data_IF_709302173697
#
_entry.id   IF_709302173697
#
_cell.length_a   1.000
_cell.length_b   1.000
_cell.length_c   1.000
_cell.angle_alpha   90.00
_cell.angle_beta   90.00
_cell.angle_gamma   90.00
#
_symmetry.space_group_name_H-M   'P 1'
#
loop_
_entity.id
_entity.type
_entity.pdbx_description
1 polymer ?
#
# COMPACT_ATOMS: atom_id res chain seq x y z
N UNK A 1 29.12 -12.94 4.67
CA UNK A 1 28.57 -13.48 4.17
C UNK A 1 28.12 -12.20 2.93
N UNK A 2 27.34 -12.51 1.65
CA UNK A 2 27.83 -11.75 0.79
C UNK A 2 26.14 -12.21 0.00
N UNK A 3 25.59 -10.76 -0.89
CA UNK A 3 24.64 -10.66 -2.02
C UNK A 3 25.12 -11.44 -3.43
N UNK A 4 24.50 -12.40 -3.93
CA UNK A 4 25.00 -12.90 -4.72
C UNK A 4 23.78 -13.11 -6.46
N UNK A 5 23.08 -12.80 -6.20
CA UNK A 5 22.14 -12.68 -7.21
C UNK A 5 20.97 -12.30 -6.99
N UNK A 6 20.70 -11.46 -7.84
CA UNK A 6 19.61 -10.07 -8.14
C UNK A 6 18.24 -10.80 -9.01
N UNK A 7 17.08 -11.24 -8.74
CA UNK A 7 16.23 -12.23 -9.80
C UNK A 7 15.06 -11.29 -9.84
N UNK A 8 14.31 -11.16 -10.89
CA UNK A 8 13.28 -10.20 -11.19
C UNK A 8 12.29 -10.89 -11.90
N UNK A 9 11.01 -10.37 -11.47
CA UNK A 9 9.86 -10.98 -12.20
C UNK A 9 8.86 -9.83 -12.36
N UNK A 10 8.93 -9.87 -13.26
CA UNK A 10 7.13 -9.20 -13.86
C UNK A 10 6.07 -10.21 -14.07
N UNK A 11 5.04 -10.09 -13.05
CA UNK A 11 3.99 -11.01 -13.23
C UNK A 11 2.30 -10.12 -13.74
N UNK A 12 2.01 -11.05 -14.79
CA UNK A 12 0.53 -10.50 -14.87
C UNK A 12 -0.72 -11.29 -14.86
N UNK A 13 -2.32 -10.55 -14.43
CA UNK A 13 -3.16 -11.38 -14.29
C UNK A 13 -3.87 -11.32 -15.01
N UNK A 14 -4.39 -11.39 -15.87
CA UNK A 14 -5.79 -10.61 -16.80
C UNK A 14 -6.49 -10.64 -15.87
N UNK A 15 -7.51 -9.68 -15.62
CA UNK A 15 -9.02 -9.09 -15.07
C UNK A 15 -9.84 -10.33 -15.87
N UNK A 16 -11.26 -10.97 -15.39
CA UNK A 16 -12.33 -11.59 -15.62
C UNK A 16 -13.24 -10.17 -16.21
N UNK A 17 -12.89 -9.30 -15.95
CA UNK A 17 -13.64 -8.03 -15.79
C UNK A 17 -13.03 -6.70 -15.25
N UNK A 18 -12.75 -5.63 -16.19
CA UNK A 18 -12.13 -4.51 -15.77
C UNK A 18 -12.73 -4.06 -14.43
N UNK A 19 -12.27 -2.77 -13.72
CA UNK A 19 -12.88 -1.74 -12.46
C UNK A 19 -12.01 -0.65 -12.93
N UNK A 20 -13.09 0.58 -12.89
CA UNK A 20 -12.37 1.65 -12.65
C UNK A 20 -12.78 2.56 -11.47
N UNK A 21 -11.31 3.51 -10.99
CA UNK A 21 -11.62 4.59 -9.94
C UNK A 21 -12.00 5.70 -10.74
N UNK A 22 -11.68 6.88 -10.64
CA UNK A 22 -11.84 8.10 -11.30
C UNK A 22 -10.87 8.67 -11.61
N UNK A 23 -9.75 8.11 -12.26
CA UNK A 23 -8.63 8.56 -12.79
C UNK A 23 -8.26 7.58 -14.15
N UNK A 24 -8.69 6.43 -13.83
CA UNK A 24 -8.19 5.03 -15.15
C UNK A 24 -9.04 3.96 -15.02
N UNK A 25 -8.96 2.96 -15.85
CA UNK A 25 -9.35 1.75 -15.61
C UNK A 25 -8.30 0.18 -15.88
N UNK A 26 -8.51 -0.37 -15.01
CA UNK A 26 -7.99 -1.74 -15.00
C UNK A 26 -8.39 -2.62 -15.15
N UNK A 27 -7.91 -3.37 -16.21
CA UNK A 27 -8.25 -4.71 -17.05
C UNK A 27 -6.72 -5.57 -16.78
N UNK A 28 -6.11 -5.71 -16.19
CA UNK A 28 -4.94 -6.40 -15.55
C UNK A 28 -4.36 -5.65 -14.35
N UNK A 29 -3.75 -6.81 -13.46
CA UNK A 29 -2.54 -6.89 -12.64
C UNK A 29 -1.37 -6.78 -12.85
N UNK A 30 -0.56 -5.91 -12.76
CA UNK A 30 0.93 -6.33 -13.36
C UNK A 30 1.41 -5.80 -12.03
N UNK A 31 2.47 -6.51 -11.37
CA UNK A 31 3.26 -6.10 -10.44
C UNK A 31 4.89 -6.62 -10.89
N UNK A 32 5.96 -5.91 -10.20
CA UNK A 32 7.36 -6.64 -9.96
C UNK A 32 7.23 -7.05 -8.80
N UNK A 33 8.40 -8.29 -8.34
CA UNK A 33 8.70 -8.72 -7.41
C UNK A 33 10.33 -9.27 -7.76
N UNK A 34 10.87 -9.21 -6.80
CA UNK A 34 12.30 -9.14 -6.49
C UNK A 34 13.07 -10.62 -5.65
N UNK A 35 14.03 -11.05 -6.16
CA UNK A 35 14.29 -11.96 -5.19
C UNK A 35 15.72 -11.92 -5.09
N UNK A 36 16.40 -11.77 -3.80
CA UNK A 36 17.71 -11.40 -3.44
C UNK A 36 18.26 -12.58 -2.59
N UNK A 37 19.50 -13.37 -3.84
CA UNK A 37 20.12 -14.61 -3.13
C UNK A 37 21.43 -14.54 -2.61
N UNK A 38 21.75 -15.15 -0.84
CA UNK A 38 23.20 -14.98 -0.41
C UNK A 38 24.26 -15.90 -0.82
N UNK A 39 25.32 -15.89 -0.36
CA UNK A 39 26.50 -17.10 -0.72
C UNK A 39 26.37 -18.18 0.31
N UNK A 40 25.43 -18.32 1.19
CA UNK A 40 24.94 -19.12 1.67
C UNK A 40 23.78 -20.17 1.48
N UNK A 41 23.07 -19.59 0.06
CA UNK A 41 22.02 -19.97 -0.72
C UNK A 41 20.56 -19.48 -0.03
N UNK A 42 20.80 -18.98 1.00
CA UNK A 42 19.55 -18.10 1.84
C UNK A 42 18.87 -16.87 1.19
N UNK A 43 17.46 -16.61 0.85
CA UNK A 43 17.30 -15.94 0.18
C UNK A 43 16.02 -15.30 0.26
N UNK A 44 16.01 -13.74 0.04
CA UNK A 44 14.52 -13.03 0.28
C UNK A 44 14.22 -12.49 -1.00
N UNK A 45 12.54 -12.21 -0.67
CA UNK A 45 11.79 -11.53 -2.04
C UNK A 45 11.15 -10.32 -0.89
N UNK A 46 10.61 -9.52 -1.92
CA UNK A 46 10.66 -7.98 -2.00
C UNK A 46 9.72 -7.53 -3.33
N UNK A 47 8.61 -6.74 -3.19
CA UNK A 47 7.87 -6.14 -4.07
C UNK A 47 7.86 -4.44 -4.18
N UNK A 48 8.06 -3.84 -5.21
CA UNK A 48 7.61 -2.81 -6.06
C UNK A 48 6.30 -2.40 -6.21
N UNK A 49 6.23 -1.15 -5.90
CA UNK A 49 4.74 -0.53 -6.37
C UNK A 49 4.66 0.07 -7.49
N UNK A 50 4.06 0.40 -8.77
CA UNK A 50 4.07 1.11 -9.83
C UNK A 50 4.07 0.12 -11.00
N UNK A 51 4.49 0.89 -12.38
CA UNK A 51 4.37 0.31 -13.65
C UNK A 51 5.38 -0.92 -13.36
N UNK A 52 5.23 -2.09 -13.43
CA UNK A 52 5.89 -3.64 -13.22
C UNK A 52 7.37 -3.39 -14.45
N UNK A 53 7.45 -3.19 -15.44
CA UNK A 53 8.21 -3.29 -15.87
C UNK A 53 9.69 -2.15 -16.13
N UNK A 54 8.82 -0.78 -15.57
CA UNK A 54 9.82 0.32 -15.41
C UNK A 54 10.48 0.15 -13.54
N UNK A 55 9.86 -0.69 -12.77
CA UNK A 55 10.13 -1.06 -11.50
C UNK A 55 11.99 -2.27 -11.99
N UNK A 56 11.52 -3.40 -12.99
CA UNK A 56 12.15 -4.10 -13.77
C UNK A 56 13.52 -3.30 -13.43
N UNK A 57 13.54 -2.48 -14.36
CA UNK A 57 14.36 -1.71 -15.55
C UNK A 57 15.13 -0.49 -13.99
N UNK A 58 14.38 -0.56 -13.12
CA UNK A 58 15.29 0.34 -11.85
C UNK A 58 15.96 -0.72 -10.98
N UNK A 59 15.10 -1.65 -10.80
CA UNK A 59 16.04 -2.69 -10.28
C UNK A 59 17.49 -3.20 -10.61
N UNK A 60 17.68 -3.32 -11.69
CA UNK A 60 18.72 -3.62 -12.99
C UNK A 60 19.44 -2.86 -12.54
N UNK A 61 18.84 -1.50 -12.89
CA UNK A 61 20.11 -0.25 -12.51
C UNK A 61 20.79 -0.81 -11.24
N UNK A 62 20.42 -0.74 -10.24
CA UNK A 62 20.40 -1.00 -8.59
C UNK A 62 21.30 -2.07 -8.40
N UNK A 63 20.95 -3.00 -9.01
CA UNK A 63 21.31 -4.85 -8.88
C UNK A 63 23.14 -4.24 -8.45
N UNK A 64 24.28 -3.72 -9.45
CA UNK A 64 25.47 -3.45 -9.36
C UNK A 64 25.74 -2.86 -7.87
N UNK A 65 25.15 -1.81 -7.49
CA UNK A 65 25.23 -1.37 -6.07
C UNK A 65 25.12 -2.39 -4.51
N UNK A 66 24.57 -3.65 -5.00
CA UNK A 66 23.67 -4.29 -3.89
C UNK A 66 24.74 -5.36 -4.23
N UNK A 67 25.21 -6.17 -5.10
CA UNK A 67 25.96 -7.05 -5.45
C UNK A 67 27.24 -7.18 -4.63
N UNK A 68 27.71 -8.03 -3.95
CA UNK A 68 28.97 -8.54 -3.11
C UNK A 68 28.60 -7.87 -1.15
N UNK A 69 27.82 -7.19 -1.60
CA UNK A 69 27.62 -6.54 -0.38
C UNK A 69 27.23 -7.58 0.99
N UNK A 70 27.24 -7.17 1.96
CA UNK A 70 26.84 -8.00 2.97
C UNK A 70 24.97 -7.52 3.40
N UNK A 71 24.19 -8.47 3.38
CA UNK A 71 22.84 -8.26 3.95
C UNK A 71 22.48 -7.81 4.79
N UNK A 72 23.29 -7.88 5.80
CA UNK A 72 23.20 -7.35 7.35
C UNK A 72 23.25 -5.99 7.42
N UNK A 73 23.98 -5.42 6.52
CA UNK A 73 24.00 -3.76 6.44
C UNK A 73 23.20 -2.93 5.53
N UNK A 74 22.01 -3.60 5.46
CA UNK A 74 21.01 -3.47 5.12
C UNK A 74 20.25 -1.58 4.67
N UNK A 75 21.08 -0.75 6.18
CA UNK A 75 20.76 0.61 5.97
C UNK A 75 21.96 1.37 4.85
N UNK A 76 22.90 0.33 5.26
CA UNK A 76 24.23 1.55 4.27
C UNK A 76 23.82 0.91 2.89
N UNK A 77 23.30 -0.33 2.30
CA UNK A 77 22.92 -0.49 1.01
C UNK A 77 21.62 0.07 0.98
N UNK A 78 20.64 0.86 1.51
CA UNK A 78 20.22 1.55 0.67
C UNK A 78 20.58 2.69 0.86
N UNK A 79 21.25 3.55 1.71
CA UNK A 79 21.85 4.61 1.83
C UNK A 79 22.94 4.66 0.31
N UNK A 80 23.66 4.07 0.25
CA UNK A 80 24.39 3.73 -1.29
C UNK A 80 23.60 3.53 -2.47
N UNK A 81 22.68 3.03 -2.83
CA UNK A 81 21.36 2.97 -3.57
C UNK A 81 20.68 4.35 -3.45
N UNK A 82 20.36 5.33 -2.26
CA UNK A 82 19.69 6.55 -2.73
C UNK A 82 20.88 7.55 -3.32
N UNK A 83 22.07 7.57 -2.74
CA UNK A 83 23.29 8.55 -3.07
C UNK A 83 23.60 8.21 -4.46
N UNK A 84 23.73 6.90 -5.02
CA UNK A 84 23.95 6.91 -6.36
C UNK A 84 22.93 7.15 -7.67
N UNK A 85 21.53 7.33 -6.90
CA UNK A 85 20.46 7.55 -7.87
C UNK A 85 19.60 9.19 -7.14
N UNK A 86 20.32 9.94 -6.23
CA UNK A 86 19.97 11.20 -6.38
C UNK A 86 19.65 12.13 -7.39
N UNK A 87 20.20 11.97 -8.11
CA UNK A 87 20.31 13.31 -9.15
C UNK A 87 18.90 12.99 -10.28
N UNK A 88 18.26 11.38 -10.08
CA UNK A 88 16.82 11.42 -10.90
C UNK A 88 16.34 10.45 -10.10
N UNK A 89 16.13 10.05 -8.35
CA UNK A 89 15.51 9.29 -8.00
C UNK A 89 15.29 10.11 -6.46
N UNK A 90 14.49 10.86 -6.77
CA UNK A 90 13.77 11.80 -5.15
C UNK A 90 12.60 11.28 -4.76
N UNK A 91 11.90 10.90 -6.10
CA UNK A 91 10.30 10.86 -6.16
C UNK A 91 10.71 9.19 -7.13
N UNK A 92 8.76 8.79 -6.95
CA UNK A 92 8.37 8.39 -8.04
C UNK A 92 9.34 6.46 -8.21
N UNK A 93 9.45 5.79 -9.38
CA UNK A 93 9.49 4.58 -9.88
C UNK A 93 10.73 4.05 -9.29
N UNK A 94 11.58 4.56 -9.49
CA UNK A 94 13.10 4.19 -9.02
C UNK A 94 13.28 3.49 -7.64
N UNK A 95 12.50 4.75 -6.76
CA UNK A 95 12.23 4.69 -5.20
C UNK A 95 11.48 3.42 -4.97
N UNK A 96 10.64 3.00 -5.80
CA UNK A 96 9.92 1.93 -5.67
C UNK A 96 10.46 0.69 -6.12
N UNK A 97 11.58 0.96 -6.95
CA UNK A 97 12.48 -0.35 -7.14
C UNK A 97 13.24 -0.16 -6.15
N UNK A 98 14.00 0.87 -4.92
CA UNK A 98 14.89 0.89 -4.29
C UNK A 98 14.05 0.00 -2.65
N UNK A 99 12.39 0.14 -3.02
CA UNK A 99 11.72 -0.15 -1.95
C UNK A 99 11.80 -1.78 -2.01
N UNK A 100 11.29 -2.17 -3.32
CA UNK A 100 11.46 -3.81 -3.42
C UNK A 100 12.78 -4.56 -3.40
N UNK A 101 14.28 -3.85 -3.60
CA UNK A 101 15.21 -4.61 -2.71
C UNK A 101 15.32 -4.68 -1.51
N UNK A 102 15.04 -3.31 -1.15
CA UNK A 102 14.81 -3.03 0.71
C UNK A 102 13.92 -4.39 1.41
N UNK A 103 12.72 -4.36 0.82
CA UNK A 103 12.05 -5.28 1.46
C UNK A 103 12.98 -6.91 1.64
N UNK A 104 12.76 -6.94 0.16
CA UNK A 104 13.99 -8.32 -0.04
C UNK A 104 15.13 -8.78 0.92
N UNK A 105 15.80 -7.98 0.66
CA UNK A 105 17.06 -6.87 2.23
C UNK A 105 16.74 -7.68 3.16
N UNK A 106 15.51 -7.39 3.44
CA UNK A 106 14.77 -7.46 5.22
C UNK A 106 14.45 -8.74 5.62
N UNK A 107 13.50 -9.67 4.27
CA UNK A 107 13.45 -10.97 4.09
C UNK A 107 14.19 -11.88 4.06
N UNK A 108 15.43 -11.45 3.62
CA UNK A 108 16.32 -12.35 3.80
C UNK A 108 17.12 -12.37 4.75
N UNK A 109 17.29 -11.08 5.49
CA UNK A 109 18.02 -10.70 6.56
C UNK A 109 17.43 -11.51 7.89
N UNK A 110 15.84 -11.64 8.27
CA UNK A 110 14.79 -12.35 8.61
C UNK A 110 15.15 -13.94 8.59
N UNK A 111 15.54 -14.46 7.40
CA UNK A 111 15.74 -15.64 7.60
C UNK A 111 17.07 -16.13 7.72
N UNK A 112 18.12 -15.35 7.53
CA UNK A 112 19.72 -15.25 8.09
C UNK A 112 19.51 -16.13 9.38
N UNK A 113 18.77 -15.20 9.66
CA UNK A 113 18.63 -14.95 11.68
C UNK A 113 17.99 -16.02 12.20
N UNK A 114 16.83 -16.51 11.43
CA UNK A 114 16.13 -17.47 12.04
C UNK A 114 14.86 -16.39 12.96
N UNK A 115 14.63 -15.20 12.32
CA UNK A 115 13.66 -14.14 13.10
C UNK A 115 12.34 -13.40 12.54
N UNK A 116 11.76 -13.28 12.71
CA UNK A 116 10.57 -12.61 11.83
C UNK A 116 10.93 -10.76 11.42
N UNK A 117 10.46 -10.75 10.60
CA UNK A 117 11.21 -9.22 10.28
C UNK A 117 10.55 -8.00 11.77
N UNK A 118 9.35 -8.40 12.25
CA UNK A 118 8.88 -7.71 12.98
C UNK A 118 9.42 -7.92 13.74
N UNK A 119 10.42 -8.83 14.77
CA UNK A 119 10.99 -8.95 15.77
C UNK A 119 12.27 -7.86 15.23
N UNK A 120 12.86 -8.17 14.15
CA UNK A 120 13.94 -7.10 13.89
C UNK A 120 13.84 -5.72 13.75
N UNK A 121 12.44 -4.98 13.41
CA UNK A 121 11.78 -3.85 13.93
C UNK A 121 11.98 -3.56 14.74
N UNK A 122 12.27 -4.29 16.03
CA UNK A 122 12.24 -3.72 17.27
C UNK A 122 10.73 -4.43 18.31
N UNK A 123 10.13 -5.31 17.54
CA UNK A 123 8.94 -6.09 18.04
C UNK A 123 7.89 -5.82 17.93
N UNK A 124 7.00 -5.94 18.47
CA UNK A 124 5.07 -6.00 17.89
C UNK A 124 4.77 -5.48 19.66
N UNK A 125 3.64 -4.10 19.04
CA UNK A 125 2.71 -3.52 19.84
C UNK A 125 1.37 -4.43 19.95
N UNK A 126 1.12 -4.82 18.47
CA UNK A 126 0.05 -5.82 18.22
C UNK A 126 0.60 -7.24 17.52
N UNK A 127 -0.44 -8.31 17.81
CA UNK A 127 0.02 -9.36 17.15
C UNK A 127 -1.56 -9.55 16.11
N UNK A 128 -2.27 -8.65 16.12
CA UNK A 128 -3.33 -8.90 15.45
C UNK A 128 -3.91 -7.47 14.81
N UNK A 129 -3.89 -7.30 13.33
CA UNK A 129 -4.34 -5.92 12.60
C UNK A 129 -5.53 -5.92 12.10
N UNK A 130 -6.02 -4.98 12.29
CA UNK A 130 -8.01 -5.00 11.15
C UNK A 130 -7.72 -4.77 10.08
N UNK A 131 -8.35 -5.55 8.97
CA UNK A 131 -8.45 -4.65 7.42
C UNK A 131 -9.62 -4.20 7.61
N UNK A 132 -9.33 -3.18 6.56
CA UNK A 132 -10.57 -2.23 5.63
C UNK A 132 -10.54 -3.28 4.27
N UNK A 133 -11.92 -3.43 4.02
CA UNK A 133 -11.69 -4.00 2.90
C UNK A 133 -12.15 -2.04 1.86
N UNK A 134 -11.04 -2.23 0.75
CA UNK A 134 -10.61 -1.58 -0.13
C UNK A 134 -11.39 -2.67 -1.36
N UNK A 135 -12.55 -1.63 -1.50
CA UNK A 135 -13.16 -2.20 -2.85
C UNK A 135 -14.51 -1.07 -3.07
N UNK A 136 -15.30 -1.34 -3.89
CA UNK A 136 -16.55 -0.52 -4.36
C UNK A 136 -16.15 0.58 -5.34
N UNK A 137 -15.10 0.18 -5.99
CA UNK A 137 -14.67 0.62 -7.31
C UNK A 137 -15.64 0.65 -8.47
N UNK A 138 -15.79 1.83 -9.05
CA UNK A 138 -17.02 1.63 -10.64
C UNK A 138 -16.23 0.46 -11.56
N UNK A 139 -17.54 -0.17 -11.72
CA UNK A 139 -17.68 -1.01 -12.43
C UNK A 139 -18.17 -1.18 -13.89
N UNK A 140 -18.95 -0.04 -14.50
CA UNK A 140 -19.63 0.52 -15.52
C UNK A 140 -19.73 1.91 -16.04
N UNK A 141 -19.67 2.15 -16.97
CA UNK A 141 -19.71 3.69 -17.20
C UNK A 141 -20.98 4.08 -17.37
N UNK A 142 -22.45 4.16 -17.58
CA UNK A 142 -23.65 4.31 -17.30
C UNK A 142 -23.95 4.30 -16.16
N UNK A 143 -23.89 3.49 -15.42
CA UNK A 143 -24.07 3.27 -13.75
C UNK A 143 -22.33 2.71 -12.64
N UNK A 144 -21.80 3.85 -12.89
CA UNK A 144 -20.52 3.48 -11.87
C UNK A 144 -20.72 2.53 -10.60
N UNK A 145 -21.52 3.16 -9.96
CA UNK A 145 -21.79 2.50 -8.51
C UNK A 145 -22.98 1.38 -8.65
N UNK A 146 -23.28 0.67 -9.95
CA UNK A 146 -24.56 -0.71 -9.51
C UNK A 146 -24.14 -1.96 -8.90
N UNK A 147 -22.80 -1.90 -8.59
CA UNK A 147 -22.35 -3.20 -7.49
C UNK A 147 -22.31 -2.69 -6.17
N UNK A 148 -22.25 -1.45 -5.65
CA UNK A 148 -21.64 -1.13 -4.55
C UNK A 148 -22.99 -2.17 -3.46
N UNK A 149 -23.42 -1.92 -3.91
CA UNK A 149 -25.13 -2.43 -2.59
C UNK A 149 -24.56 -3.95 -2.33
N UNK A 150 -23.93 -4.92 -2.84
CA UNK A 150 -23.68 -6.17 -3.09
C UNK A 150 -22.45 -6.24 -2.14
N UNK A 151 -21.42 -5.80 -2.95
CA UNK A 151 -19.69 -6.11 -2.43
C UNK A 151 -20.02 -5.12 -1.01
N UNK A 152 -20.44 -4.43 -0.65
CA UNK A 152 -20.56 -3.70 0.71
C UNK A 152 -20.96 -4.24 1.76
N UNK A 153 -22.38 -5.53 1.27
CA UNK A 153 -23.15 -6.46 2.56
C UNK A 153 -22.02 -7.61 2.45
N UNK A 154 -21.69 -8.19 1.01
CA UNK A 154 -20.64 -9.13 1.00
C UNK A 154 -19.44 -8.87 2.23
N UNK A 155 -18.89 -7.61 2.07
CA UNK A 155 -17.62 -7.38 2.75
C UNK A 155 -17.77 -7.33 4.37
N UNK A 156 -19.19 -6.92 4.72
CA UNK A 156 -19.84 -7.24 6.16
C UNK A 156 -19.93 -8.43 6.63
N UNK A 157 -20.36 -9.48 5.89
CA UNK A 157 -21.10 -10.64 5.77
C UNK A 157 -19.63 -11.49 6.28
N UNK A 158 -18.36 -11.31 5.80
CA UNK A 158 -16.93 -11.65 5.70
C UNK A 158 -16.45 -10.99 6.55
N UNK A 159 -17.08 -10.31 7.89
CA UNK A 159 -16.32 -9.89 9.23
C UNK A 159 -15.91 -8.34 9.12
N UNK A 160 -15.32 -7.78 7.90
CA UNK A 160 -14.76 -6.26 7.99
C UNK A 160 -16.03 -5.42 8.60
N UNK A 161 -15.20 -4.67 9.65
CA UNK A 161 -15.73 -3.78 10.37
C UNK A 161 -14.97 -2.30 9.81
N UNK A 162 -14.74 -2.10 8.67
CA UNK A 162 -13.96 -0.89 7.79
C UNK A 162 -14.14 -0.74 6.52
N UNK A 163 -14.55 -0.03 5.58
CA UNK A 163 -14.95 -0.17 4.06
C UNK A 163 -14.62 1.50 3.95
N UNK A 164 -13.33 0.95 2.45
CA UNK A 164 -13.14 2.45 1.76
C UNK A 164 -13.60 2.37 0.43
N UNK A 165 -14.53 3.24 0.27
CA UNK A 165 -15.43 3.45 -1.19
C UNK A 165 -14.42 4.72 -2.20
N UNK A 166 -14.90 4.49 -3.61
CA UNK A 166 -14.15 5.18 -4.24
C UNK A 166 -15.08 6.56 -4.39
N UNK A 167 -14.98 7.75 -4.69
CA UNK A 167 -15.23 8.45 -5.30
C UNK A 167 -14.84 9.41 -6.27
N UNK A 168 -15.63 10.64 -6.73
CA UNK A 168 -14.61 11.31 -7.83
C UNK A 168 -15.34 11.00 -9.11
N UNK A 169 -16.48 10.70 -9.38
CA UNK A 169 -17.55 11.28 -10.16
C UNK A 169 -18.34 12.41 -11.02
N UNK A 170 -17.83 13.42 -9.38
CA UNK A 170 -18.86 14.76 -9.28
C UNK A 170 -19.50 14.72 -8.06
N UNK A 171 -19.55 15.28 -7.04
CA UNK A 171 -20.45 15.78 -6.14
C UNK A 171 -21.66 15.38 -5.72
N UNK A 172 -22.19 15.79 -7.00
CA UNK A 172 -23.54 15.20 -6.64
C UNK A 172 -24.02 13.85 -6.60
N UNK A 173 -23.14 12.94 -7.62
CA UNK A 173 -23.01 11.56 -7.78
C UNK A 173 -22.18 11.06 -6.41
N UNK A 174 -21.18 11.08 -5.98
CA UNK A 174 -20.82 10.68 -4.48
C UNK A 174 -21.58 11.05 -3.47
N UNK A 175 -21.89 12.30 -3.14
CA UNK A 175 -22.79 12.81 -2.52
C UNK A 175 -24.20 11.56 -2.19
N UNK A 176 -24.63 11.16 -3.17
CA UNK A 176 -26.17 10.38 -3.63
C UNK A 176 -25.15 8.75 -3.04
N UNK A 177 -24.48 8.54 -3.72
CA UNK A 177 -23.39 6.94 -3.32
C UNK A 177 -23.02 6.80 -1.97
N UNK A 178 -22.10 7.56 -1.46
CA UNK A 178 -22.05 8.14 0.41
C UNK A 178 -22.82 7.97 0.64
N UNK A 179 -24.28 8.69 0.66
CA UNK A 179 -25.50 8.40 1.80
C UNK A 179 -26.37 6.96 1.55
N UNK A 180 -26.30 6.05 0.13
CA UNK A 180 -26.66 4.77 0.42
C UNK A 180 -25.63 4.45 0.88
N UNK A 181 -24.52 4.39 0.60
CA UNK A 181 -23.62 3.52 1.79
C UNK A 181 -23.34 3.30 3.11
N UNK A 182 -24.03 4.78 3.56
CA UNK A 182 -23.95 4.77 4.86
C UNK A 182 -25.34 3.91 5.36
N UNK A 183 -26.05 4.55 4.85
CA UNK A 183 -27.62 4.02 4.92
C UNK A 183 -27.51 2.04 5.16
N UNK A 184 -27.09 1.49 4.16
CA UNK A 184 -26.84 -0.24 4.03
C UNK A 184 -25.65 -0.24 4.91
N UNK A 185 -24.65 0.26 5.51
CA UNK A 185 -23.51 -0.24 6.33
C UNK A 185 -23.65 -0.05 7.59
N UNK A 186 -25.05 1.32 7.66
CA UNK A 186 -25.41 1.60 9.46
C UNK A 186 -24.07 2.12 9.91
N UNK A 187 -24.29 2.40 11.20
CA UNK A 187 -23.11 2.85 11.93
C UNK A 187 -22.26 2.25 12.60
N UNK A 188 -22.59 0.93 12.67
CA UNK A 188 -21.57 0.32 13.42
C UNK A 188 -20.14 -0.60 12.44
N UNK A 189 -20.14 0.18 11.05
CA UNK A 189 -19.04 0.02 9.95
C UNK A 189 -18.44 1.68 9.97
N UNK A 190 -17.08 1.52 10.16
CA UNK A 190 -16.18 2.48 9.54
C UNK A 190 -16.62 2.47 8.10
N UNK A 191 -16.87 3.98 7.77
CA UNK A 191 -17.16 3.93 5.99
C UNK A 191 -15.62 5.26 5.92
N UNK A 192 -15.08 5.22 5.09
CA UNK A 192 -13.97 5.81 4.27
C UNK A 192 -14.06 5.97 2.77
N UNK A 193 -13.74 7.41 2.12
CA UNK A 193 -13.97 7.90 0.68
C UNK A 193 -12.45 7.96 0.09
N UNK A 194 -12.57 7.54 -1.02
CA UNK A 194 -11.10 7.49 -1.41
C UNK A 194 -11.32 8.93 -3.05
N UNK A 195 -10.90 9.79 -3.29
CA UNK A 195 -10.94 10.36 -4.55
C UNK A 195 -10.11 10.03 -5.76
N UNK A 196 -9.07 9.52 -5.27
CA UNK A 196 -7.71 9.27 -6.16
C UNK A 196 -7.33 10.83 -7.00
N UNK A 197 -7.64 11.38 -6.35
CA UNK A 197 -6.60 13.32 -6.58
C UNK A 197 -7.65 13.61 -7.57
N UNK A 198 -9.38 13.17 -7.95
CA UNK A 198 -9.74 14.08 -8.74
C UNK A 198 -10.86 15.22 -8.40
N UNK A 199 -10.74 15.71 -7.77
CA UNK A 199 -11.07 17.21 -7.60
C UNK A 199 -10.32 18.24 -7.62
N UNK A 200 -10.91 19.35 -7.72
CA UNK A 200 -10.62 20.53 -7.47
C UNK A 200 -10.56 20.44 -5.86
N UNK A 201 -10.00 21.94 -5.63
CA UNK A 201 -9.98 22.15 -4.00
C UNK A 201 -11.63 22.60 -3.54
N UNK A 202 -12.39 23.24 -4.44
CA UNK A 202 -13.91 23.91 -4.41
C UNK A 202 -14.62 22.58 -4.48
N UNK A 203 -14.56 22.07 -5.38
CA UNK A 203 -15.29 20.88 -5.02
C UNK A 203 -14.92 19.57 -4.33
N UNK A 204 -13.69 19.27 -3.56
CA UNK A 204 -13.70 18.94 -2.62
C UNK A 204 -14.16 19.16 -1.58
N UNK A 205 -13.89 20.76 -0.96
CA UNK A 205 -14.91 21.27 0.13
C UNK A 205 -16.27 20.92 0.26
N UNK A 206 -17.16 21.41 -1.00
CA UNK A 206 -18.19 20.85 -1.19
C UNK A 206 -18.41 19.60 -0.79
N UNK A 207 -18.17 18.47 -1.44
CA UNK A 207 -18.36 17.50 -1.28
C UNK A 207 -17.86 16.65 0.19
N UNK A 208 -17.27 17.14 0.89
CA UNK A 208 -16.42 16.51 2.16
C UNK A 208 -17.78 17.18 3.16
N UNK A 209 -18.28 18.57 3.08
CA UNK A 209 -18.83 19.36 4.00
C UNK A 209 -20.50 19.00 3.79
N UNK A 210 -21.00 18.48 2.58
CA UNK A 210 -22.17 17.45 2.16
C UNK A 210 -21.74 16.09 2.91
N UNK A 211 -20.64 15.37 2.92
CA UNK A 211 -20.61 13.88 3.55
C UNK A 211 -20.28 14.17 4.76
N UNK A 212 -19.99 15.18 5.72
CA UNK A 212 -20.06 15.10 7.10
C UNK A 212 -20.71 14.24 7.70
N UNK A 213 -22.34 14.75 7.83
CA UNK A 213 -23.45 13.80 8.26
C UNK A 213 -23.12 12.14 8.59
N UNK A 214 -22.29 11.80 7.25
CA UNK A 214 -21.89 10.22 6.70
C UNK A 214 -20.88 9.76 7.67
N UNK A 215 -20.59 10.33 8.85
CA UNK A 215 -19.54 9.72 9.57
C UNK A 215 -18.40 9.25 9.18
N UNK A 216 -17.55 10.33 8.47
CA UNK A 216 -16.93 9.55 7.36
C UNK A 216 -15.49 9.51 8.21
N UNK A 217 -14.47 8.29 8.40
CA UNK A 217 -13.40 7.74 8.96
C UNK A 217 -12.09 8.82 8.30
N UNK A 218 -12.36 8.42 7.10
CA UNK A 218 -11.23 9.79 6.53
C UNK A 218 -11.65 10.27 4.73
N UNK A 219 -11.31 11.35 4.47
CA UNK A 219 -11.37 11.31 2.65
C UNK A 219 -9.55 11.11 2.29
N UNK A 220 -9.27 10.32 1.14
CA UNK A 220 -8.35 10.00 0.51
C UNK A 220 -7.96 10.75 -0.88
N UNK A 221 -6.89 10.79 -0.56
CA UNK A 221 -6.10 11.82 -1.79
C UNK A 221 -7.54 12.45 -2.54
N UNK A 222 -8.25 13.59 -1.51
CA UNK A 222 -9.43 14.47 -2.20
C UNK A 222 -8.94 15.58 -3.36
N UNK A 223 -7.64 16.32 -3.46
CA UNK A 223 -7.02 16.82 -4.34
C UNK A 223 -5.54 16.06 -5.15
N UNK A 224 -5.16 16.69 -6.39
CA UNK A 224 -3.79 16.83 -6.66
C UNK A 224 -2.94 16.61 -5.76
N UNK A 225 -1.77 15.40 -5.56
CA UNK A 225 -0.85 15.45 -4.49
C UNK A 225 0.31 16.95 -4.50
N UNK A 226 0.43 17.42 -5.83
CA UNK A 226 1.18 18.72 -5.97
C UNK A 226 1.09 19.88 -5.05
N UNK A 227 -0.42 20.02 -4.59
CA UNK A 227 -1.02 21.22 -4.04
C UNK A 227 -0.94 20.71 -2.52
N UNK A 228 0.61 20.84 -1.61
CA UNK A 228 0.42 20.91 -0.13
C UNK A 228 -0.76 22.15 0.79
N UNK A 229 -0.49 22.88 0.16
CA UNK A 229 -0.84 23.84 0.93
C UNK A 229 -2.55 24.05 1.14
N UNK A 230 -2.81 23.81 -0.23
CA UNK A 230 -4.58 23.26 -0.60
C UNK A 230 -5.09 22.35 0.37
N UNK A 231 -4.37 21.54 0.21
CA UNK A 231 -4.58 20.20 1.52
C UNK A 231 -4.73 19.99 2.61
N UNK A 232 -3.96 21.71 3.52
CA UNK A 232 -3.78 22.14 4.26
C UNK A 232 -5.50 23.01 4.46
N UNK A 233 -5.82 23.55 3.41
CA UNK A 233 -6.87 24.51 3.56
C UNK A 233 -8.19 23.85 3.43
N UNK A 234 -8.68 22.72 3.01
CA UNK A 234 -9.24 21.71 2.96
C UNK A 234 -9.61 20.86 4.03
N UNK A 235 -8.08 20.48 4.90
CA UNK A 235 -8.40 19.85 6.12
C UNK A 235 -8.81 21.18 7.72
N UNK A 236 -8.65 22.54 7.20
CA UNK A 236 -8.96 23.30 8.18
C UNK A 236 -10.62 23.75 7.30
N UNK A 237 -11.48 23.31 6.54
CA UNK A 237 -13.09 23.18 6.43
C UNK A 237 -13.71 22.21 6.26
N UNK A 238 -13.48 21.03 6.70
CA UNK A 238 -14.43 19.83 6.85
C UNK A 238 -13.76 19.51 8.76
N UNK A 239 -14.63 18.83 9.41
CA UNK A 239 -14.43 17.31 10.47
C UNK A 239 -13.68 16.06 9.57
N UNK A 240 -13.73 16.09 8.55
CA UNK A 240 -13.79 14.41 8.04
C UNK A 240 -11.99 14.84 8.05
N UNK A 241 -10.77 13.65 8.73
CA UNK A 241 -9.79 13.65 8.84
C UNK A 241 -9.57 13.72 7.07
N UNK A 242 -8.55 14.21 6.84
CA UNK A 242 -7.63 14.26 5.40
C UNK A 242 -6.56 13.45 5.64
N UNK A 243 -6.36 11.89 4.24
CA UNK A 243 -5.48 11.32 4.09
C UNK A 243 -4.65 11.51 2.93
N UNK A 244 -3.64 11.39 2.73
CA UNK A 244 -2.73 10.90 1.91
C UNK A 244 -1.61 10.08 1.72
N UNK A 245 -0.45 9.74 0.93
CA UNK A 245 0.44 9.15 0.84
C UNK A 245 1.10 8.82 0.02
N UNK A 246 0.25 7.89 -0.72
CA UNK A 246 0.84 6.95 -1.73
C UNK A 246 1.28 7.39 -2.92
N UNK A 247 0.91 8.58 -3.41
CA UNK A 247 1.67 9.14 -3.93
C UNK A 247 3.15 9.97 -3.47
N UNK A 248 3.35 9.74 -2.20
CA UNK A 248 4.68 10.44 -1.45
C UNK A 248 5.54 9.36 -1.63
N UNK A 249 7.19 9.97 -1.71
CA UNK A 249 8.42 8.99 -1.34
C UNK A 249 9.46 9.60 -0.33
N UNK A 250 10.26 8.93 0.12
CA UNK A 250 11.46 9.01 0.98
C UNK A 250 10.66 9.62 1.92
N UNK A 251 11.19 9.75 3.68
CA UNK A 251 11.23 10.87 4.46
C UNK A 251 11.06 11.88 4.12
N UNK A 252 11.42 12.21 3.11
CA UNK A 252 11.57 14.09 2.63
C UNK A 252 10.18 14.40 2.21
N UNK A 253 9.56 13.67 0.83
CA UNK A 253 8.46 13.53 1.05
C UNK A 253 7.23 13.76 1.77
N UNK A 254 7.12 13.19 3.09
CA UNK A 254 6.56 12.83 4.15
C UNK A 254 6.53 13.87 5.08
N UNK A 255 8.02 14.82 5.08
CA UNK A 255 7.82 15.54 5.75
C UNK A 255 7.47 16.72 4.98
N UNK A 256 7.10 16.86 3.77
CA UNK A 256 6.61 18.32 2.76
C UNK A 256 5.65 18.13 3.72
N UNK A 257 4.59 16.99 3.49
CA UNK A 257 3.23 16.96 3.93
C UNK A 257 3.05 17.52 5.31
N UNK A 258 4.03 16.67 6.08
CA UNK A 258 3.92 17.16 7.61
C UNK A 258 4.58 18.50 8.09
N UNK A 259 5.05 19.33 7.46
CA UNK A 259 5.73 21.16 7.35
C UNK A 259 4.41 21.75 7.65
N UNK A 260 3.94 20.97 6.01
CA UNK A 260 2.25 21.94 5.56
C UNK A 260 1.10 21.63 6.83
N UNK A 261 0.76 20.80 7.02
CA UNK A 261 0.05 20.08 7.98
C UNK A 261 -1.20 19.80 6.96
N UNK A 262 -0.91 19.16 5.83
CA UNK A 262 -1.59 18.63 4.63
C UNK A 262 -2.64 17.91 4.89
N UNK A 263 -2.41 16.90 5.99
CA UNK A 263 -2.65 15.24 5.73
C UNK A 263 -3.22 15.36 8.17
N UNK A 264 -4.20 14.55 8.33
CA UNK A 264 -4.42 14.01 9.28
C UNK A 264 -3.67 12.83 9.65
N UNK A 265 -3.38 11.79 8.40
CA UNK A 265 -3.40 10.60 8.55
C UNK A 265 -1.86 10.05 6.71
N UNK A 266 -0.82 9.95 7.30
CA UNK A 266 -0.01 9.49 6.39
C UNK A 266 -0.05 8.60 5.84
N UNK A 267 -0.07 7.91 5.04
CA UNK A 267 -0.37 6.43 3.93
C UNK A 267 0.77 6.21 3.61
N UNK A 268 2.04 5.47 3.56
CA UNK A 268 2.98 5.55 3.29
C UNK A 268 2.80 4.07 2.55
N UNK A 269 3.15 3.80 1.24
CA UNK A 269 2.96 2.68 0.69
C UNK A 269 4.69 2.05 0.77
N UNK A 270 4.70 1.37 1.63
CA UNK A 270 5.86 0.41 1.62
C UNK A 270 7.08 0.02 0.38
N UNK A 271 6.36 -0.56 -0.11
CA UNK A 271 6.51 -0.94 -1.42
C UNK A 271 6.75 0.20 -2.67
N UNK A 272 6.73 1.41 -2.33
CA UNK A 272 6.74 2.51 -3.27
C UNK A 272 8.22 3.58 -2.32
N UNK A 273 7.86 3.54 -1.08
CA UNK A 273 8.60 4.65 -0.19
C UNK A 273 9.45 4.75 0.08
N UNK A 274 10.72 3.72 0.11
CA UNK A 274 11.68 3.56 0.35
C UNK A 274 12.09 2.56 1.15
N UNK A 275 10.62 1.43 1.04
CA UNK A 275 11.07 -0.10 1.49
C UNK A 275 10.84 0.55 3.23
N UNK A 276 11.43 -0.29 4.06
CA UNK A 276 10.90 -0.90 5.43
C UNK A 276 11.97 -0.15 6.46
N UNK A 277 13.11 0.00 5.76
CA UNK A 277 14.17 1.13 5.85
C UNK A 277 13.51 2.73 6.41
N UNK A 278 13.21 3.06 5.05
CA UNK A 278 12.59 4.49 5.08
C UNK A 278 11.48 4.59 5.44
N UNK A 279 10.22 3.41 5.81
CA UNK A 279 9.23 3.96 6.73
C UNK A 279 9.69 3.90 8.02
N UNK A 280 10.29 2.79 8.25
CA UNK A 280 10.69 3.27 9.99
C UNK A 280 10.95 4.73 10.34
N UNK A 281 11.91 5.38 8.95
CA UNK A 281 12.32 6.66 9.21
C UNK A 281 11.19 7.56 9.19
N UNK A 282 10.00 6.94 8.40
CA UNK A 282 8.68 8.08 7.73
C UNK A 282 7.69 7.97 9.30
N UNK A 283 7.82 6.51 10.12
CA UNK A 283 7.10 6.91 11.47
C UNK A 283 7.62 7.67 12.55
N UNK A 284 9.29 7.45 12.91
CA UNK A 284 9.75 8.37 13.46
C UNK A 284 9.06 9.46 13.41
N UNK A 285 9.74 9.97 12.25
CA UNK A 285 8.78 11.12 11.73
C UNK A 285 7.69 11.85 12.15
N UNK A 286 6.91 11.05 11.42
CA UNK A 286 5.24 11.55 11.92
C UNK A 286 5.14 11.42 13.43
N UNK A 287 5.32 10.57 13.95
CA UNK A 287 5.06 10.49 15.76
C UNK A 287 5.60 12.36 16.42
N UNK A 288 6.30 12.73 15.91
CA UNK A 288 6.93 13.77 16.70
C UNK A 288 6.28 14.99 15.92
N UNK A 289 5.20 14.92 15.11
CA UNK A 289 4.36 15.63 14.55
C UNK A 289 2.71 15.45 15.16
N UNK A 290 2.89 14.24 15.53
CA UNK A 290 1.09 13.41 16.21
C UNK A 290 -0.21 13.17 15.12
N UNK A 291 0.81 13.34 14.48
CA UNK A 291 0.31 12.43 12.92
C UNK A 291 0.34 10.83 12.77
N UNK A 292 -0.83 10.32 12.38
CA UNK A 292 -1.25 9.06 12.16
C UNK A 292 -0.87 8.33 11.01
N UNK A 293 -0.20 7.12 11.08
CA UNK A 293 0.46 6.41 10.15
C UNK A 293 -0.82 5.04 9.99
N UNK A 294 -1.45 5.35 8.83
CA UNK A 294 -2.22 3.54 7.87
C UNK A 294 -1.77 3.54 6.64
N UNK A 295 -0.92 2.75 6.46
CA UNK A 295 0.20 2.32 5.33
C UNK A 295 -1.01 2.54 4.14
N UNK A 296 -0.89 3.02 3.01
CA UNK A 296 -1.50 2.23 1.79
C UNK A 296 -1.04 0.63 1.64
N UNK A 297 -1.73 -0.35 1.08
CA UNK A 297 -1.13 -1.42 0.70
C UNK A 297 -2.03 -2.10 -0.18
N UNK A 298 -1.24 -2.03 -1.50
CA UNK A 298 -1.92 -2.79 -3.16
C UNK A 298 -1.05 -3.33 -3.56
N UNK A 299 -1.21 -5.08 -3.62
CA UNK A 299 -0.22 -5.78 -4.07
C UNK A 299 -0.14 -7.22 -3.95
N UNK A 300 0.78 -7.73 -3.89
CA UNK A 300 0.76 -9.26 -3.39
C UNK A 300 0.97 -9.31 -1.96
N UNK A 301 0.59 -11.33 -1.59
CA UNK A 301 1.39 -11.44 -0.52
C UNK A 301 2.13 -10.56 0.35
N UNK A 302 3.22 -10.76 -0.36
CA UNK A 302 4.47 -10.20 -0.18
C UNK A 302 4.84 -8.45 0.47
N UNK A 303 4.30 -7.33 -0.59
CA UNK A 303 3.73 -6.62 -0.20
C UNK A 303 2.81 -6.14 1.42
N UNK A 304 1.44 -7.23 1.22
CA UNK A 304 0.89 -7.46 2.48
C UNK A 304 1.61 -7.62 3.82
N UNK A 305 2.35 -8.82 3.34
CA UNK A 305 3.32 -8.92 4.93
C UNK A 305 4.03 -8.02 5.36
N UNK A 306 4.81 -7.30 4.46
CA UNK A 306 5.90 -6.17 4.57
C UNK A 306 5.01 -5.47 5.76
N UNK A 307 3.79 -4.84 5.10
CA UNK A 307 2.71 -4.06 6.00
C UNK A 307 2.25 -4.60 7.09
N UNK A 308 2.21 -5.65 7.68
CA UNK A 308 1.67 -6.41 8.38
C UNK A 308 2.86 -6.45 9.74
N UNK A 309 3.65 -6.55 9.38
CA UNK A 309 5.44 -6.33 10.05
C UNK A 309 5.71 -4.79 10.58
N UNK A 310 5.24 -4.02 9.49
CA UNK A 310 5.37 -2.65 9.70
C UNK A 310 4.15 -2.09 10.88
N UNK A 311 2.88 -2.18 10.26
CA UNK A 311 1.97 -1.84 11.36
C UNK A 311 2.16 -2.49 12.60
N UNK A 312 2.87 -4.13 12.89
CA UNK A 312 2.80 -4.33 14.15
C UNK A 312 3.49 -3.46 15.21
N UNK A 313 4.56 -3.08 14.40
CA UNK A 313 5.43 -2.44 15.10
C UNK A 313 5.11 -0.49 15.37
N UNK A 314 4.19 0.38 14.50
CA UNK A 314 3.40 1.14 15.36
C UNK A 314 3.45 1.63 16.31
N UNK A 315 3.76 2.34 16.70
CA UNK A 315 3.60 3.46 18.22
C UNK A 315 2.21 3.74 18.21
N UNK A 316 1.25 4.21 18.97
CA UNK A 316 -0.12 4.86 19.41
C UNK A 316 0.15 5.99 20.04
N UNK A 317 -0.08 7.12 19.59
CA UNK A 317 0.54 8.32 19.94
C UNK A 317 -0.28 9.92 19.76
N UNK A 318 -1.27 10.11 21.37
CA UNK A 318 -1.12 9.58 22.81
C UNK A 318 -1.71 8.33 22.56
N UNK A 319 -0.51 7.32 23.19
CA UNK A 319 -1.48 6.03 24.03
C UNK A 319 -2.43 6.26 25.19
N UNK A 320 -3.03 5.43 24.96
CA UNK A 320 -4.11 5.02 25.90
C UNK A 320 -4.83 3.99 26.47
N UNK A 321 -5.33 3.69 27.99
CA UNK A 321 -5.12 2.45 28.62
C UNK A 321 -6.21 1.25 27.55
N UNK A 322 -7.31 1.75 26.55
CA UNK A 322 -7.85 1.10 25.55
C UNK A 322 -7.01 1.18 23.99
N UNK A 323 -6.15 1.00 23.37
CA UNK A 323 -5.23 1.25 22.29
C UNK A 323 -6.40 1.27 21.20
N UNK A 324 -6.04 2.19 20.63
CA UNK A 324 -7.02 2.56 19.08
C UNK A 324 -6.40 1.31 18.23
N UNK A 325 -7.35 0.66 17.45
CA UNK A 325 -7.16 -0.33 16.62
C UNK A 325 -6.11 0.10 14.90
N UNK A 326 -5.24 -0.10 15.02
CA UNK A 326 -4.59 0.52 13.87
C UNK A 326 -5.13 -0.80 12.65
N UNK A 327 -5.12 -0.11 11.27
CA UNK A 327 -5.98 -0.55 10.06
C UNK A 327 -4.59 -1.37 8.73
N UNK A 328 -4.89 -2.16 8.63
CA UNK A 328 -4.35 -2.68 7.20
C UNK A 328 -5.34 -2.26 5.94
N UNK A 329 -5.00 -1.66 5.20
CA UNK A 329 -5.79 -1.77 3.56
C UNK A 329 -5.70 -3.21 3.30
N UNK A 330 -6.97 -3.56 2.80
CA UNK A 330 -7.29 -5.08 2.08
C UNK A 330 -7.80 -5.42 0.86
N UNK A 331 -6.91 -5.32 -0.34
CA UNK A 331 -7.94 -5.11 -1.49
C UNK A 331 -9.23 -6.11 -1.73
N UNK A 332 -10.04 -5.70 -2.00
CA UNK A 332 -11.05 -7.16 -1.90
C UNK A 332 -11.50 -7.03 -3.22
N UNK A 333 -10.97 -6.70 -4.61
CA UNK A 333 -10.87 -7.06 -6.22
C UNK A 333 -9.88 -8.49 -6.35
N UNK A 334 -10.59 -8.59 -7.47
CA UNK A 334 -10.60 -9.74 -8.25
C UNK A 334 -8.61 -9.71 -8.13
N UNK A 335 -7.66 -10.30 -8.08
CA UNK A 335 -6.57 -10.55 -7.79
C UNK A 335 -5.78 -11.74 -7.70
N UNK A 336 -5.30 -12.46 -8.53
CA UNK A 336 -5.04 -14.06 -8.14
C UNK A 336 -3.83 -13.95 -7.94
N UNK A 337 -3.35 -13.14 -8.24
CA UNK A 337 -1.46 -12.26 -7.53
C UNK A 337 -1.73 -12.56 -6.27
N UNK A 338 -2.42 -11.75 -5.38
CA UNK A 338 -2.70 -11.73 -4.11
C UNK A 338 -2.95 -13.06 -3.38
N UNK A 339 -3.94 -13.58 -4.16
CA UNK A 339 -4.38 -15.17 -3.84
C UNK A 339 -3.40 -16.59 -3.61
N UNK A 340 -2.82 -16.66 -4.68
CA UNK A 340 -1.95 -17.59 -5.41
C UNK A 340 -0.58 -17.55 -5.37
N UNK A 341 0.08 -16.27 -5.13
CA UNK A 341 0.95 -15.86 -5.33
C UNK A 341 2.21 -16.50 -4.16
N UNK A 342 1.82 -16.32 -2.57
CA UNK A 342 2.32 -16.52 -1.45
C UNK A 342 1.75 -17.13 -0.54
N UNK A 343 2.88 -18.31 -0.02
CA UNK A 343 2.33 -19.08 1.18
C UNK A 343 2.81 -18.58 2.56
N UNK A 344 2.14 -18.57 3.44
CA UNK A 344 0.71 -19.21 3.89
C UNK A 344 -0.04 -18.02 3.06
N UNK A 345 -1.44 -18.90 3.04
CA UNK A 345 -2.58 -17.37 2.70
C UNK A 345 -2.75 -16.58 3.40
N UNK A 346 -3.06 -15.56 3.25
CA UNK A 346 -4.12 -14.33 4.19
C UNK A 346 -5.12 -14.61 4.62
N UNK A 347 -5.44 -15.26 5.57
CA UNK A 347 -6.02 -15.98 6.03
C UNK A 347 -6.94 -14.19 7.20
N UNK A 348 -8.08 -13.44 7.06
CA UNK A 348 -8.70 -12.73 8.49
C UNK A 348 -9.68 -13.88 9.10
N UNK A 349 -9.20 -13.77 10.24
CA UNK A 349 -10.27 -14.67 11.15
C UNK A 349 -10.88 -13.43 12.30
N UNK A 350 -12.27 -13.45 12.36
CA UNK A 350 -12.80 -13.10 13.19
C UNK A 350 -12.55 -11.51 13.09
N UNK A 351 -12.55 -11.30 11.85
CA UNK A 351 -12.38 -9.38 11.30
C UNK A 351 -10.96 -9.41 11.51
N UNK A 352 -9.81 -9.74 12.17
CA UNK A 352 -8.65 -9.47 12.00
C UNK A 352 -7.72 -10.51 11.23
N UNK A 353 -6.66 -9.84 10.72
CA UNK A 353 -5.01 -11.03 10.54
C UNK A 353 -4.39 -10.60 11.18
N UNK A 354 -3.60 -11.90 11.28
CA UNK A 354 -2.29 -11.94 12.12
C UNK A 354 -0.77 -11.44 11.76
N UNK A 355 0.01 -11.19 12.62
CA UNK A 355 1.05 -10.89 12.17
C UNK A 355 2.09 -11.74 11.98
N UNK A 356 2.58 -12.05 10.79
CA UNK A 356 3.27 -13.45 11.04
C UNK A 356 4.43 -13.52 12.56
N UNK A 357 4.83 -14.87 11.89
CA UNK A 357 5.79 -14.74 13.31
C UNK A 357 6.57 -15.92 12.47
N UNK A 358 6.90 -16.23 11.57
CA UNK A 358 7.87 -16.93 10.99
C UNK A 358 8.93 -16.04 9.79
N UNK A 359 10.20 -16.50 10.45
CA UNK A 359 11.40 -15.94 9.67
C UNK A 359 11.59 -14.82 8.49
N UNK A 360 11.92 -13.69 8.41
CA UNK A 360 11.65 -12.93 7.25
C UNK A 360 10.18 -12.43 7.48
N UNK A 361 10.17 -12.19 5.98
CA UNK A 361 8.11 -11.69 5.99
C UNK A 361 7.28 -12.79 6.28
N UNK A 362 8.11 -14.19 6.91
CA UNK A 362 7.17 -14.86 6.74
C UNK A 362 6.55 -16.01 5.19
N UNK A 363 6.74 -15.37 4.69
CA UNK A 363 6.03 -15.92 3.09
C UNK A 363 7.55 -16.24 2.88
N UNK A 364 7.22 -17.60 1.73
CA UNK A 364 7.25 -17.73 0.35
C UNK A 364 6.37 -18.33 -0.97
N UNK A 365 7.30 -17.76 -2.07
CA UNK A 365 6.69 -17.80 -3.42
C UNK A 365 6.78 -19.08 -3.79
N UNK A 366 4.84 -19.36 -4.25
CA UNK A 366 4.84 -20.51 -4.67
C UNK A 366 5.31 -20.52 -6.48
N UNK A 367 5.95 -21.48 -6.67
CA UNK A 367 6.68 -21.53 -8.09
C UNK A 367 6.16 -21.71 -9.39
N UNK A 368 4.86 -22.49 -9.20
CA UNK A 368 4.41 -22.40 -9.95
C UNK A 368 3.20 -21.59 -10.48
N UNK A 369 2.54 -21.02 -9.54
CA UNK A 369 1.91 -19.72 -9.44
C UNK A 369 2.90 -18.47 -10.05
N UNK A 370 4.20 -18.73 -9.40
CA UNK A 370 5.40 -17.66 -10.02
C UNK A 370 5.35 -17.63 -11.48
N UNK A 371 5.82 -18.98 -12.33
CA UNK A 371 5.54 -19.37 -13.70
C UNK A 371 4.68 -19.21 -14.70
N UNK A 372 3.10 -19.72 -14.15
CA UNK A 372 1.49 -19.08 -14.79
C UNK A 372 2.34 -17.95 -15.17
N UNK A 373 1.93 -17.05 -14.21
CA UNK A 373 1.93 -15.81 -13.98
C UNK A 373 3.63 -14.92 -14.71
N UNK A 374 4.35 -15.21 -14.78
CA UNK A 374 5.80 -14.76 -15.41
C UNK A 374 5.08 -14.95 -16.88
N UNK A 375 4.95 -16.11 -17.59
CA UNK A 375 4.46 -16.41 -19.08
C UNK A 375 3.58 -16.35 -19.45
N UNK A 376 2.14 -15.49 -18.63
CA UNK A 376 1.51 -14.05 -19.56
C UNK A 376 2.12 -13.42 -20.22
N UNK A 377 2.99 -12.80 -20.27
CA UNK A 377 3.61 -11.84 -20.98
C UNK A 377 4.24 -12.07 -22.24
N UNK A 378 4.71 -13.19 -22.95
CA UNK A 378 4.20 -13.97 -23.88
C UNK A 378 3.13 -13.64 -25.35
N UNK A 379 1.62 -13.24 -24.74
CA UNK A 379 0.81 -13.25 -25.62
C UNK A 379 0.15 -12.21 -26.08
N UNK A 380 0.74 -11.08 -25.65
CA UNK A 380 0.05 -9.97 -26.05
C UNK A 380 0.86 -8.66 -26.43
N UNK A 381 1.70 -8.97 -27.59
CA UNK A 381 2.02 -8.15 -28.88
C UNK A 381 1.61 -8.25 -30.30
N UNK A 382 -0.06 -8.14 -29.81
CA UNK A 382 -0.11 -7.67 -31.15
C UNK A 382 -1.68 -6.38 -31.01
N UNK A 383 -0.37 -5.44 -31.93
CA UNK A 383 -0.38 -4.27 -31.93
C UNK A 383 -1.80 -3.88 -33.05
N UNK A 384 -3.15 -3.54 -32.48
CA UNK A 384 -4.00 -3.29 -33.64
C UNK A 384 -3.83 -1.58 -33.76
N UNK A 385 -3.75 -1.60 -34.90
CA UNK A 385 -3.26 -0.18 -35.25
C UNK A 385 -4.45 0.98 -34.98
#
# INVERSE_FOLDING_TARGET
MKIQKVETYVLKDKLSKSFFFSQWEYSERCICIVKITASNGEYGWGEGYGPAEVLEAGIKLLEPIVIGKNPMDNEVIWHQMYRKTLDYARRGVLVAAMSSIDIAIWDLKGKILDLPVSALLGGTHRNKIKPYASGLYFSDYDNPAKRFDEEALSYVNRGFKAIKMKVGLGITSDYNNVKNMREILGDGIKLMVDSNHAYTLVEAIELARKIEPFQISWFEEPISPEFYTQYKELREKTIIPIAGGECEYLRFGFHHLLRNQSVDILQPDICACGGLSEAKRIASLASTYGVDIIPHTWGTGIGIHAALHFISNLENIPGRLITPESLIEYDQTDNQLRERLTEPEIIMKDGMIDVPERPGLGVEVNTDALNEFSNSSSLSHKVTD
#
